data_IF_591464247677
#
_entry.id   IF_591464247677
#
_cell.length_a   1.000
_cell.length_b   1.000
_cell.length_c   1.000
_cell.angle_alpha   90.00
_cell.angle_beta   90.00
_cell.angle_gamma   90.00
#
_symmetry.space_group_name_H-M   'P 1'
#
loop_
_entity.id
_entity.type
_entity.pdbx_description
1 polymer ?
#
# COMPACT_ATOMS: atom_id res chain seq x y z
N UNK A 1 19.19 19.15 -23.00
CA UNK A 1 18.24 18.35 -22.49
C UNK A 1 17.26 19.00 -23.21
N UNK A 2 16.45 17.65 -24.34
CA UNK A 2 15.67 18.05 -25.47
C UNK A 2 14.50 18.04 -24.68
N UNK A 3 13.25 18.87 -24.99
CA UNK A 3 11.98 19.48 -24.83
C UNK A 3 11.31 18.12 -24.40
N UNK A 4 11.39 16.80 -25.56
CA UNK A 4 10.65 15.75 -25.31
C UNK A 4 11.33 14.62 -24.06
N UNK A 5 12.57 15.05 -24.21
CA UNK A 5 13.13 14.61 -22.85
C UNK A 5 12.91 14.47 -21.56
N UNK A 6 12.92 16.24 -21.89
CA UNK A 6 12.51 16.61 -20.44
C UNK A 6 10.92 16.11 -20.15
N UNK A 7 10.16 16.27 -20.66
CA UNK A 7 8.93 15.37 -21.10
C UNK A 7 8.08 13.99 -20.41
N UNK A 8 9.25 13.51 -21.14
CA UNK A 8 9.46 12.12 -20.91
C UNK A 8 10.00 11.69 -19.03
N UNK A 9 10.81 12.36 -18.71
CA UNK A 9 11.29 12.49 -17.25
C UNK A 9 10.52 12.94 -16.30
N UNK A 10 9.57 13.72 -16.77
CA UNK A 10 8.12 14.46 -16.12
C UNK A 10 7.07 13.37 -15.78
N UNK A 11 6.52 12.16 -16.94
CA UNK A 11 6.34 11.41 -16.83
C UNK A 11 6.36 10.33 -16.20
N UNK A 12 8.10 10.37 -16.45
CA UNK A 12 8.61 9.67 -15.41
C UNK A 12 8.37 9.66 -13.71
N UNK A 13 8.81 10.51 -13.51
CA UNK A 13 8.82 11.06 -11.81
C UNK A 13 7.10 11.37 -12.02
N UNK A 14 6.19 11.80 -12.08
CA UNK A 14 4.37 11.45 -11.56
C UNK A 14 4.61 9.80 -11.76
N UNK A 15 4.89 9.35 -12.44
CA UNK A 15 4.84 7.43 -12.11
C UNK A 15 5.16 7.19 -10.72
N UNK A 16 6.77 7.33 -10.37
CA UNK A 16 7.60 6.95 -9.25
C UNK A 16 7.27 7.78 -8.67
N UNK A 17 6.84 8.88 -8.21
CA UNK A 17 6.17 9.75 -7.14
C UNK A 17 4.27 9.37 -6.73
N UNK A 18 3.71 9.13 -7.99
CA UNK A 18 2.47 8.50 -7.55
C UNK A 18 2.84 7.04 -6.91
N UNK A 19 3.54 6.27 -7.04
CA UNK A 19 3.88 4.52 -6.94
C UNK A 19 4.59 5.12 -5.25
N UNK A 20 5.54 5.53 -4.98
CA UNK A 20 5.76 5.99 -3.50
C UNK A 20 4.86 6.77 -2.69
N UNK A 21 3.79 7.55 -3.07
CA UNK A 21 2.61 9.05 -2.66
C UNK A 21 1.44 7.38 -2.31
N UNK A 22 1.28 6.17 -2.89
CA UNK A 22 0.40 5.29 -2.18
C UNK A 22 1.10 4.94 -1.42
N UNK A 23 2.08 4.51 -1.13
CA UNK A 23 3.32 3.86 0.21
C UNK A 23 3.02 4.93 1.44
N UNK A 24 3.44 6.03 0.94
CA UNK A 24 3.17 7.19 1.98
C UNK A 24 2.29 7.13 2.83
N UNK A 25 1.14 7.02 2.14
CA UNK A 25 -0.07 7.58 2.34
C UNK A 25 -0.84 6.41 3.53
N UNK A 26 -0.31 5.30 2.94
CA UNK A 26 -0.64 3.71 4.03
C UNK A 26 0.48 3.98 5.03
N UNK A 27 1.52 4.35 4.88
CA UNK A 27 2.52 4.47 6.58
C UNK A 27 1.69 6.30 7.03
N UNK A 28 1.50 6.89 6.70
CA UNK A 28 0.39 8.20 7.37
C UNK A 28 -0.63 7.82 8.00
N UNK A 29 -0.90 6.59 7.64
CA UNK A 29 -2.65 6.56 8.16
C UNK A 29 -2.15 5.67 9.09
N UNK A 30 -1.35 4.61 9.39
CA UNK A 30 -0.69 3.97 10.73
C UNK A 30 -0.67 4.75 11.26
N UNK A 31 0.64 5.87 11.30
CA UNK A 31 1.14 6.77 11.87
C UNK A 31 0.46 7.77 12.63
N UNK A 32 -0.75 8.23 11.89
CA UNK A 32 -1.49 9.24 12.24
C UNK A 32 -2.34 8.48 13.34
N UNK A 33 -2.67 7.24 13.71
CA UNK A 33 -3.70 6.59 14.05
C UNK A 33 -2.56 5.99 15.58
N UNK A 34 -1.22 6.21 15.58
CA UNK A 34 -0.52 5.10 16.52
C UNK A 34 0.51 6.10 17.21
N UNK A 35 0.60 7.04 16.24
CA UNK A 35 2.01 8.05 16.57
C UNK A 35 3.11 7.09 16.36
N UNK A 36 3.01 6.15 15.30
CA UNK A 36 4.15 4.67 15.35
C UNK A 36 4.27 5.00 13.81
N UNK A 37 6.08 4.61 13.43
CA UNK A 37 6.51 4.25 12.01
C UNK A 37 6.04 2.57 11.97
N UNK A 38 5.30 2.14 10.72
CA UNK A 38 5.64 0.49 10.99
C UNK A 38 6.29 0.09 9.80
N UNK A 39 7.29 -0.25 9.79
CA UNK A 39 7.95 -0.50 9.13
C UNK A 39 7.99 -1.86 7.80
N UNK A 40 6.56 -2.40 8.58
CA UNK A 40 5.90 -3.82 7.49
C UNK A 40 4.84 -3.05 6.07
N UNK A 41 4.91 -1.73 6.38
CA UNK A 41 4.21 -1.21 5.23
C UNK A 41 4.71 -1.64 4.02
N UNK A 42 5.83 -1.90 3.62
CA UNK A 42 6.25 -2.24 2.29
C UNK A 42 5.29 -4.22 2.12
N UNK A 43 5.58 -4.96 3.09
CA UNK A 43 4.90 -6.24 2.69
C UNK A 43 3.29 -6.08 2.35
N UNK A 44 2.51 -5.13 2.59
CA UNK A 44 1.77 -4.82 1.97
C UNK A 44 1.54 -4.92 1.00
N UNK A 45 2.29 -3.97 0.01
CA UNK A 45 2.59 -4.31 -0.94
C UNK A 45 3.11 -5.41 -1.86
N UNK A 46 3.84 -5.90 -1.19
CA UNK A 46 4.54 -7.12 -2.10
C UNK A 46 3.11 -8.34 -1.85
N UNK A 47 2.86 -8.38 -0.63
CA UNK A 47 1.52 -9.31 -0.20
C UNK A 47 0.53 -9.52 -0.96
N UNK A 48 0.30 -7.84 -1.56
CA UNK A 48 -0.93 -7.46 -2.45
C UNK A 48 -0.62 -8.22 -3.62
N UNK A 49 0.37 -7.72 -4.19
CA UNK A 49 1.41 -7.85 -6.05
C UNK A 49 0.89 -9.18 -5.94
N UNK A 50 1.89 -10.37 -5.07
CA UNK A 50 2.01 -11.86 -5.01
C UNK A 50 0.75 -12.81 -4.85
N UNK A 51 -0.31 -12.26 -4.23
CA UNK A 51 -1.51 -12.63 -3.59
C UNK A 51 -2.25 -12.20 -5.37
N UNK A 52 -2.47 -11.10 -5.80
CA UNK A 52 -2.73 -10.93 -7.25
C UNK A 52 -2.54 -11.83 -8.08
N UNK A 53 -0.97 -11.95 -8.59
CA UNK A 53 -0.18 -12.66 -9.24
C UNK A 53 -1.05 -14.42 -9.10
N UNK A 54 -0.69 -14.61 -7.84
CA UNK A 54 -1.12 -15.97 -7.62
C UNK A 54 -2.53 -16.35 -8.33
N UNK A 55 -3.32 -16.02 -7.90
CA UNK A 55 -5.04 -15.60 -7.77
C UNK A 55 -5.19 -15.32 -9.61
N UNK A 56 -4.48 -14.48 -10.11
CA UNK A 56 -4.89 -13.98 -12.02
C UNK A 56 -4.76 -15.49 -12.21
N UNK A 57 -4.10 -16.95 -12.13
CA UNK A 57 -3.64 -18.07 -12.55
C UNK A 57 -5.65 -18.67 -12.76
N UNK A 58 -6.17 -18.42 -11.78
CA UNK A 58 -7.13 -18.83 -11.63
C UNK A 58 -8.50 -18.37 -11.58
N UNK A 59 -8.72 -16.46 -11.48
CA UNK A 59 -9.65 -15.67 -11.55
C UNK A 59 -9.13 -14.45 -13.01
N UNK A 60 -10.53 -14.03 -13.73
CA UNK A 60 -9.99 -13.05 -14.01
C UNK A 60 -9.36 -12.02 -13.70
N UNK A 61 -8.35 -11.27 -13.90
CA UNK A 61 -7.78 -10.38 -13.25
C UNK A 61 -8.09 -9.31 -12.17
N UNK A 62 -9.41 -8.76 -12.42
CA UNK A 62 -10.27 -7.59 -11.57
C UNK A 62 -10.63 -8.20 -10.18
N UNK A 63 -10.80 -9.85 -10.65
CA UNK A 63 -11.28 -10.51 -9.14
C UNK A 63 -10.42 -11.21 -8.65
N UNK A 64 -9.07 -11.36 -9.17
CA UNK A 64 -7.78 -11.64 -8.79
C UNK A 64 -7.29 -10.39 -7.37
N UNK A 65 -7.49 -9.24 -8.10
CA UNK A 65 -6.69 -8.00 -7.36
C UNK A 65 -7.62 -7.46 -6.35
N UNK A 66 -9.05 -7.93 -6.33
CA UNK A 66 -10.19 -7.46 -5.50
C UNK A 66 -9.81 -8.50 -4.37
N UNK A 67 -9.99 -9.88 -4.79
CA UNK A 67 -9.53 -10.88 -3.68
C UNK A 67 -8.08 -10.74 -2.82
N UNK A 68 -6.94 -10.31 -3.54
CA UNK A 68 -5.67 -10.00 -2.88
C UNK A 68 -5.75 -8.74 -2.14
N UNK A 69 -6.56 -7.59 -2.56
CA UNK A 69 -6.72 -6.45 -1.47
C UNK A 69 -7.39 -6.75 -0.06
N UNK A 70 -8.40 -7.92 0.10
CA UNK A 70 -9.41 -8.48 0.79
C UNK A 70 -8.65 -9.12 1.82
N UNK A 71 -7.37 -9.95 1.02
CA UNK A 71 -6.89 -10.58 1.85
C UNK A 71 -5.30 -9.70 2.65
N UNK A 72 -5.26 -9.18 2.12
CA UNK A 72 -3.67 -8.53 2.78
C UNK A 72 -4.74 -7.19 3.65
N UNK A 73 -5.57 -6.65 3.17
CA UNK A 73 -6.72 -5.61 4.19
C UNK A 73 -6.87 -6.88 5.47
N UNK A 74 -7.03 -8.10 5.10
CA UNK A 74 -7.17 -9.12 6.63
C UNK A 74 -6.03 -9.12 7.71
N UNK A 75 -4.88 -9.49 6.46
CA UNK A 75 -3.74 -9.97 6.97
C UNK A 75 -3.32 -8.46 7.67
N UNK A 76 -3.80 -7.47 7.51
CA UNK A 76 -3.07 -5.64 8.09
C UNK A 76 -4.29 -5.96 9.47
N UNK A 77 -5.52 -6.15 9.36
CA UNK A 77 -5.90 -6.30 10.82
C UNK A 77 -5.74 -7.01 11.98
N UNK A 78 -5.16 -8.83 10.91
CA UNK A 78 -4.80 -9.83 12.09
C UNK A 78 -3.11 -9.74 12.61
N UNK A 79 -2.76 -8.49 11.70
CA UNK A 79 -1.39 -8.28 12.30
C UNK A 79 -1.31 -7.21 13.79
N UNK A 80 -2.09 -6.43 13.37
CA UNK A 80 -2.66 -5.46 14.72
C UNK A 80 -2.72 -6.13 15.87
N UNK A 81 -4.04 -6.76 15.43
CA UNK A 81 -5.09 -7.63 16.54
C UNK A 81 -4.70 -9.13 17.60
N UNK A 82 -3.29 -9.18 16.75
CA UNK A 82 -2.21 -10.60 17.35
C UNK A 82 -1.06 -10.04 17.83
N UNK A 83 -0.32 -9.14 17.42
CA UNK A 83 0.90 -8.71 17.65
C UNK A 83 1.11 -7.11 18.23
N UNK A 84 -0.07 -6.09 17.93
CA UNK A 84 -0.11 -4.69 18.24
C UNK A 84 -0.89 -4.20 19.68
N UNK A 85 -2.33 -5.02 19.56
CA UNK A 85 -3.49 -4.47 19.91
C UNK A 85 -3.17 -4.72 21.47
N UNK A 86 -2.44 -5.90 22.02
CA UNK A 86 -2.35 -6.45 23.01
C UNK A 86 -0.91 -5.47 24.15
N UNK A 87 -0.40 -4.18 23.52
CA UNK A 87 0.88 -4.00 23.88
C UNK A 87 -0.04 -2.73 24.52
N UNK A 88 0.51 -2.69 25.91
CA UNK A 88 0.34 -1.65 27.20
C UNK A 88 1.26 -0.42 27.26
N UNK A 89 0.92 0.27 26.36
CA UNK A 89 1.74 1.44 26.65
C UNK A 89 3.41 1.21 25.91
N UNK A 90 3.60 0.88 24.57
CA UNK A 90 4.79 0.32 24.54
C UNK A 90 5.71 1.58 23.81
N UNK A 91 6.49 1.82 24.06
CA UNK A 91 7.90 2.51 23.70
C UNK A 91 7.95 2.91 22.01
N UNK A 92 8.22 3.75 21.42
CA UNK A 92 8.37 3.91 20.19
C UNK A 92 9.52 2.67 19.55
N UNK A 93 10.52 2.81 20.23
CA UNK A 93 11.41 1.52 19.92
C UNK A 93 11.19 -0.06 20.03
N UNK A 94 10.00 -0.47 20.84
CA UNK A 94 9.29 -1.54 21.28
C UNK A 94 8.54 -1.86 19.87
N UNK A 95 8.07 -0.89 19.26
CA UNK A 95 6.96 -0.79 18.15
C UNK A 95 7.95 -1.16 17.12
N UNK A 96 9.11 -0.57 16.58
CA UNK A 96 10.00 -0.42 15.53
C UNK A 96 10.83 -2.04 15.66
N UNK A 97 11.10 -2.48 16.71
CA UNK A 97 11.32 -3.63 16.69
C UNK A 97 10.57 -5.05 16.38
N UNK A 98 9.04 -4.29 16.69
CA UNK A 98 7.89 -5.69 16.68
C UNK A 98 7.69 -5.61 15.16
N UNK A 99 7.33 -4.08 14.35
CA UNK A 99 7.47 -4.17 12.99
C UNK A 99 8.26 -4.79 11.97
N UNK A 100 9.55 -4.40 11.98
CA UNK A 100 10.62 -4.89 11.59
C UNK A 100 10.99 -6.88 11.73
N UNK A 101 10.48 -7.07 12.78
CA UNK A 101 10.35 -8.28 13.29
C UNK A 101 9.61 -8.94 12.25
N UNK A 102 8.12 -8.59 12.09
CA UNK A 102 7.31 -8.81 11.37
C UNK A 102 7.19 -8.73 9.98
N UNK A 103 8.28 -7.48 9.30
CA UNK A 103 8.86 -7.25 7.78
C UNK A 103 9.20 -8.97 7.62
N UNK A 104 10.22 -9.26 8.65
CA UNK A 104 11.48 -10.35 8.26
C UNK A 104 10.45 -11.82 7.87
N UNK A 105 9.31 -12.01 9.59
CA UNK A 105 8.23 -13.00 8.82
C UNK A 105 7.55 -12.67 7.83
N UNK A 106 7.37 -11.90 7.55
CA UNK A 106 6.06 -11.90 6.71
C UNK A 106 7.31 -12.05 5.10
N UNK A 107 8.26 -11.41 4.84
CA UNK A 107 9.35 -11.43 3.87
C UNK A 107 10.02 -13.38 3.32
N UNK A 108 9.75 -13.57 4.76
CA UNK A 108 10.24 -15.42 4.56
C UNK A 108 9.05 -16.48 4.69
N UNK A 109 8.22 -15.85 5.46
CA UNK A 109 6.63 -16.65 4.90
C UNK A 109 6.43 -16.36 3.53
N UNK A 110 6.61 -15.24 2.57
CA UNK A 110 6.42 -15.22 1.19
C UNK A 110 7.65 -16.07 0.69
N UNK A 111 8.82 -15.97 0.91
CA UNK A 111 9.88 -16.55 0.11
C UNK A 111 9.38 -18.19 0.43
N UNK A 112 9.00 -18.51 1.26
CA UNK A 112 8.88 -20.59 1.11
C UNK A 112 7.15 -20.81 0.36
N UNK A 113 6.76 -19.77 0.63
CA UNK A 113 5.28 -19.80 -0.42
C UNK A 113 5.84 -19.76 -1.93
N UNK A 114 6.44 -18.61 -2.20
CA UNK A 114 6.28 -18.70 -3.47
C UNK A 114 7.97 -18.38 -3.98
N UNK A 115 9.09 -18.56 -3.30
CA UNK A 115 10.30 -18.84 -3.87
C UNK A 115 10.88 -17.46 -4.31
N UNK A 116 12.16 -17.71 -4.62
CA UNK A 116 12.53 -16.28 -5.33
C UNK A 116 12.37 -15.50 -6.50
N UNK A 117 11.72 -16.55 -7.58
CA UNK A 117 11.12 -16.24 -8.34
C UNK A 117 10.50 -14.74 -8.61
N UNK A 118 11.17 -13.97 -10.01
CA UNK A 118 10.33 -12.30 -10.13
C UNK A 118 9.03 -12.95 -10.98
N UNK A 119 7.68 -12.00 -10.55
CA UNK A 119 6.76 -12.44 -11.16
C UNK A 119 6.16 -10.94 -11.59
N UNK A 120 4.93 -11.10 -12.57
CA UNK A 120 4.26 -10.11 -12.58
C UNK A 120 2.91 -10.15 -13.04
N UNK A 121 1.89 -9.20 -12.67
CA UNK A 121 0.83 -9.22 -12.93
C UNK A 121 0.98 -8.80 -14.97
N UNK A 122 -0.16 -9.56 -15.63
CA UNK A 122 -0.11 -8.81 -17.06
C UNK A 122 -0.42 -7.63 -17.13
N UNK A 123 -0.25 -6.90 -17.80
CA UNK A 123 -0.63 -5.15 -18.34
C UNK A 123 -2.15 -5.01 -18.67
N UNK A 124 -2.20 -3.98 -17.92
CA UNK A 124 -4.31 -4.04 -17.63
C UNK A 124 -4.22 -3.55 -18.92
N UNK A 125 -3.97 -2.96 -19.76
CA UNK A 125 -4.01 -2.65 -21.03
C UNK A 125 -2.84 -2.71 -21.85
N UNK A 126 -2.78 -3.62 -23.30
CA UNK A 126 -1.97 -3.40 -24.18
C UNK A 126 -0.64 -4.46 -23.78
N UNK A 127 0.29 -4.20 -23.74
CA UNK A 127 1.52 -5.05 -23.71
C UNK A 127 2.79 -4.45 -22.96
N UNK A 128 3.82 -4.99 -22.95
CA UNK A 128 5.31 -4.23 -22.41
C UNK A 128 5.52 -3.23 -23.71
N UNK A 129 5.33 -2.87 -24.64
CA UNK A 129 5.78 -2.49 -26.04
C UNK A 129 4.61 -1.73 -26.69
N UNK A 130 3.90 -1.57 -25.80
CA UNK A 130 2.66 -0.82 -25.97
C UNK A 130 2.74 0.62 -25.57
N UNK A 131 2.55 1.63 -26.45
CA UNK A 131 3.14 2.78 -26.11
C UNK A 131 1.79 3.74 -26.68
N UNK A 132 1.39 5.09 -26.12
CA UNK A 132 0.70 6.07 -26.67
C UNK A 132 1.93 7.06 -26.84
N UNK A 133 1.39 7.66 -27.80
CA UNK A 133 2.25 9.20 -28.40
C UNK A 133 1.61 10.27 -28.31
N UNK A 134 2.44 11.46 -27.29
CA UNK A 134 1.59 11.97 -27.12
C UNK A 134 2.58 13.74 -26.71
N UNK A 135 2.47 14.18 -27.63
CA UNK A 135 3.14 15.75 -27.88
C UNK A 135 4.78 15.04 -27.81
N UNK A 136 5.61 14.17 -28.35
CA UNK A 136 6.26 13.09 -28.54
C UNK A 136 7.10 12.59 -27.19
N UNK A 137 6.03 12.48 -26.39
CA UNK A 137 6.51 11.63 -25.63
C UNK A 137 5.49 10.22 -25.52
N UNK A 138 6.28 8.96 -25.20
CA UNK A 138 6.29 7.68 -25.23
C UNK A 138 5.46 7.37 -24.03
N UNK A 139 4.16 7.40 -23.52
CA UNK A 139 3.21 6.40 -22.25
C UNK A 139 3.25 5.18 -22.22
N UNK A 140 3.34 4.53 -21.65
CA UNK A 140 2.46 3.11 -21.40
C UNK A 140 0.95 3.38 -20.80
N UNK A 141 0.10 2.64 -21.50
CA UNK A 141 -1.06 2.32 -20.79
C UNK A 141 -0.74 2.25 -19.18
N UNK A 142 0.15 1.05 -18.95
CA UNK A 142 -0.14 0.73 -17.66
C UNK A 142 0.31 2.38 -16.40
N UNK A 143 1.34 3.65 -17.00
CA UNK A 143 1.46 4.53 -16.12
C UNK A 143 0.09 5.37 -16.27
N UNK A 144 -0.76 4.97 -17.30
CA UNK A 144 -1.99 5.85 -17.06
C UNK A 144 -3.04 5.31 -15.76
N UNK A 145 -2.91 3.87 -15.81
CA UNK A 145 -3.36 3.33 -14.53
C UNK A 145 -2.81 3.34 -13.45
N UNK A 146 -1.75 3.34 -13.19
CA UNK A 146 -0.76 3.66 -12.00
C UNK A 146 -1.32 5.34 -11.31
N UNK A 147 -0.87 5.98 -12.30
CA UNK A 147 -1.58 7.55 -12.00
C UNK A 147 -2.97 7.80 -11.71
N UNK A 148 -4.18 7.21 -12.89
CA UNK A 148 -5.49 7.07 -12.34
C UNK A 148 -6.33 6.44 -11.15
N UNK A 149 -5.58 5.27 -10.72
CA UNK A 149 -5.91 4.39 -9.55
C UNK A 149 -5.33 5.46 -8.39
N UNK A 150 -3.92 5.56 -8.34
CA UNK A 150 -3.63 6.42 -7.29
C UNK A 150 -4.09 7.57 -7.11
N UNK A 151 -4.71 8.50 -7.72
CA UNK A 151 -5.47 9.71 -7.79
C UNK A 151 -7.00 9.25 -7.26
N UNK A 152 -7.83 8.32 -7.72
CA UNK A 152 -8.73 7.79 -7.70
C UNK A 152 -8.44 7.21 -5.90
N UNK A 153 -7.59 6.21 -5.53
CA UNK A 153 -7.47 6.17 -4.03
C UNK A 153 -7.40 7.46 -3.22
N UNK A 154 -6.67 8.76 -3.04
CA UNK A 154 -6.18 9.18 -2.78
C UNK A 154 -7.67 10.30 -2.77
N UNK A 155 -8.43 10.18 -3.79
CA UNK A 155 -9.89 10.90 -4.04
C UNK A 155 -10.90 10.28 -2.85
N UNK A 156 -10.85 8.88 -2.44
CA UNK A 156 -11.31 8.64 -1.92
C UNK A 156 -11.13 8.58 -0.64
N UNK A 157 -9.88 8.48 -0.08
CA UNK A 157 -9.64 8.70 1.20
C UNK A 157 -9.70 9.84 1.67
N UNK A 158 -9.64 10.92 1.08
CA UNK A 158 -10.14 12.13 1.06
C UNK A 158 -11.18 12.46 1.56
N UNK A 159 -12.54 11.59 0.68
CA UNK A 159 -14.45 11.75 0.94
C UNK A 159 -14.09 10.79 2.42
N UNK A 160 -13.65 9.40 2.54
CA UNK A 160 -13.51 8.80 3.35
C UNK A 160 -13.42 9.18 4.54
N UNK A 161 -12.30 10.35 4.92
CA UNK A 161 -11.90 10.74 6.11
C UNK A 161 -12.69 12.30 6.58
N UNK A 162 -13.23 13.16 5.57
CA UNK A 162 -14.29 13.90 5.22
C UNK A 162 -15.82 13.78 5.78
N UNK A 163 -16.16 12.50 5.24
CA UNK A 163 -17.92 12.55 5.36
C UNK A 163 -18.43 11.17 5.88
N UNK A 164 -17.39 10.32 6.21
CA UNK A 164 -18.21 8.88 6.57
C UNK A 164 -17.49 9.31 7.82
N UNK A 165 -18.76 8.51 8.92
CA UNK A 165 -18.56 8.17 10.36
C UNK A 165 -16.64 7.41 10.83
N UNK A 166 -16.83 6.61 10.43
CA UNK A 166 -15.46 5.84 10.40
C UNK A 166 -14.20 6.65 10.07
N UNK A 167 -14.37 7.39 9.22
CA UNK A 167 -12.88 8.48 8.93
C UNK A 167 -13.04 9.36 9.78
N UNK A 168 -14.13 10.22 10.52
CA UNK A 168 -14.43 11.23 11.46
C UNK A 168 -13.94 10.41 12.37
N UNK A 169 -14.21 9.57 12.85
CA UNK A 169 -13.39 8.55 13.86
C UNK A 169 -12.16 8.30 14.45
N UNK A 170 -11.53 7.99 13.51
CA UNK A 170 -10.42 7.89 12.98
C UNK A 170 -9.03 9.50 13.29
N UNK A 171 -9.99 10.23 12.84
CA UNK A 171 -9.38 11.83 12.38
C UNK A 171 -9.24 12.41 14.30
N UNK A 172 -10.38 11.86 14.70
CA UNK A 172 -11.08 11.91 16.40
C UNK A 172 -9.69 11.41 17.00
N UNK A 173 -9.56 10.44 17.01
CA UNK A 173 -8.65 9.58 17.29
C UNK A 173 -7.11 9.83 17.75
N UNK A 174 -6.93 10.44 15.80
CA UNK A 174 -5.50 11.02 15.79
C UNK A 174 -5.23 12.01 16.09
N UNK A 175 -6.05 13.36 16.52
CA UNK A 175 -5.97 14.46 17.33
C UNK A 175 -5.69 14.54 18.75
N UNK A 176 -6.94 13.76 19.66
CA UNK A 176 -6.42 13.60 20.77
C UNK A 176 -7.22 12.28 21.01
N UNK A 177 -6.57 11.26 21.56
CA UNK A 177 -6.61 9.87 21.54
C UNK A 177 -7.66 9.49 22.98
N UNK A 178 -7.47 10.86 24.14
CA UNK A 178 -8.06 10.36 25.08
C UNK A 178 -9.45 10.82 25.33
N UNK A 179 -9.81 12.23 24.82
CA UNK A 179 -10.77 12.82 24.80
C UNK A 179 -11.74 12.32 23.53
N UNK A 180 -11.17 11.46 21.88
CA UNK A 180 -12.19 10.96 21.59
C UNK A 180 -12.64 9.47 22.70
N UNK A 181 -11.79 8.95 23.49
CA UNK A 181 -12.29 7.72 23.82
C UNK A 181 -13.41 8.56 25.12
N UNK A 182 -13.08 9.45 25.86
CA UNK A 182 -14.19 10.38 26.26
C UNK A 182 -15.76 10.53 25.08
N UNK A 183 -15.54 10.70 24.12
CA UNK A 183 -16.45 10.73 23.18
C UNK A 183 -16.91 9.24 22.60
N UNK A 184 -16.85 8.19 23.64
CA UNK A 184 -17.61 6.62 23.14
C UNK A 184 -16.65 6.24 22.07
N UNK A 185 -15.53 6.97 21.11
CA UNK A 185 -14.86 6.14 20.48
C UNK A 185 -14.12 5.21 20.50
N UNK A 186 -13.79 3.62 20.36
CA UNK A 186 -12.91 2.66 20.28
C UNK A 186 -11.94 2.82 19.96
N UNK A 187 -11.05 3.75 20.66
CA UNK A 187 -9.08 3.98 19.98
C UNK A 187 -8.61 2.45 19.18
N UNK A 188 -9.10 1.69 20.15
CA UNK A 188 -8.35 0.01 19.93
C UNK A 188 -9.05 -0.43 18.61
N UNK A 189 -10.27 0.03 18.42
CA UNK A 189 -10.59 -0.37 16.53
C UNK A 189 -10.23 0.42 15.65
N UNK A 190 -10.17 1.52 15.65
CA UNK A 190 -9.70 2.69 15.14
C UNK A 190 -7.95 2.10 14.45
N UNK A 191 -7.20 1.99 15.66
CA UNK A 191 -5.87 1.20 15.22
C UNK A 191 -6.38 0.30 13.98
N UNK A 192 -6.99 -0.76 14.91
CA UNK A 192 -7.20 -2.18 13.46
C UNK A 192 -7.39 -1.42 12.50
N UNK A 193 -8.74 -0.17 12.35
CA UNK A 193 -9.22 -0.04 10.83
C UNK A 193 -8.50 0.66 10.41
N UNK A 194 -6.86 1.66 10.71
CA UNK A 194 -5.95 2.02 10.04
C UNK A 194 -4.74 1.05 9.58
N UNK A 195 -4.79 -0.30 10.33
CA UNK A 195 -3.91 -1.22 9.62
C UNK A 195 -4.41 -1.73 8.59
N UNK A 196 -5.89 -2.31 8.58
CA UNK A 196 -6.74 -2.73 7.45
C UNK A 196 -6.45 -1.40 6.39
N UNK A 197 -6.95 -0.51 6.44
CA UNK A 197 -6.99 0.62 5.09
C UNK A 197 -5.62 0.70 4.67
N UNK A 198 -4.60 1.03 5.56
CA UNK A 198 -3.38 0.73 4.93
C UNK A 198 -2.97 -0.13 4.05
N UNK A 199 -3.09 -1.52 4.85
CA UNK A 199 -2.86 -2.88 4.03
C UNK A 199 -3.14 -3.30 2.49
N UNK A 200 -4.92 -2.54 2.76
CA UNK A 200 -5.61 -2.44 1.98
C UNK A 200 -4.72 -1.08 0.56
N UNK A 201 -3.97 -0.45 1.10
CA UNK A 201 -3.94 0.72 -0.02
C UNK A 201 -2.55 0.28 -0.54
N UNK A 202 -1.67 -0.58 0.57
CA UNK A 202 -0.44 -1.31 0.47
C UNK A 202 -0.93 -2.07 -0.85
N UNK A 203 -1.37 -3.10 -0.85
CA UNK A 203 -2.09 -4.21 -1.62
C UNK A 203 -3.04 -3.41 -3.08
N UNK A 204 -3.30 -2.73 -3.42
CA UNK A 204 -3.71 -2.09 -4.66
C UNK A 204 -2.16 -1.40 -5.13
N UNK A 205 -1.57 -0.82 -4.24
CA UNK A 205 -0.29 -0.16 -5.09
C UNK A 205 0.71 -1.24 -5.44
N UNK A 206 0.47 -2.53 -4.69
CA UNK A 206 1.41 -3.56 -4.99
C UNK A 206 0.73 -4.06 -6.27
N UNK A 207 -0.41 -4.02 -6.85
CA UNK A 207 -1.53 -4.92 -7.51
C UNK A 207 -1.03 -4.18 -9.04
N UNK A 208 -1.05 -2.74 -8.66
CA UNK A 208 -1.44 -1.85 -9.92
C UNK A 208 0.23 -1.46 -10.71
N UNK A 209 1.06 -1.57 -9.93
CA UNK A 209 2.54 -1.48 -10.11
C UNK A 209 3.30 -2.97 -10.26
N UNK A 210 2.69 -3.87 -10.31
CA UNK A 210 3.31 -4.90 -10.33
C UNK A 210 3.61 -5.33 -12.10
N UNK A 211 3.10 -4.97 -12.78
CA UNK A 211 3.41 -5.14 -14.15
C UNK A 211 4.26 -4.24 -14.64
N UNK A 212 4.76 -3.10 -14.07
CA UNK A 212 6.19 -2.18 -14.52
C UNK A 212 7.36 -2.22 -13.43
N UNK A 213 7.21 -2.91 -12.32
CA UNK A 213 8.05 -2.81 -11.60
C UNK A 213 8.53 -4.52 -10.86
N UNK A 214 7.54 -5.80 -11.80
CA UNK A 214 7.42 -6.70 -11.01
C UNK A 214 7.37 -6.67 -9.72
N UNK A 215 7.31 -8.24 -8.90
CA UNK A 215 7.02 -8.60 -7.53
C UNK A 215 7.79 -9.51 -7.28
N UNK A 216 8.63 -9.88 -6.40
CA UNK A 216 9.15 -10.47 -5.69
C UNK A 216 9.05 -10.78 -4.13
N UNK A 217 9.74 -11.82 -3.42
CA UNK A 217 9.43 -11.46 -1.84
C UNK A 217 9.97 -10.46 -1.48
N UNK A 218 11.31 -9.84 -1.97
CA UNK A 218 11.66 -9.10 -1.44
C UNK A 218 11.94 -7.59 -1.65
N UNK A 219 10.68 -7.74 -2.55
CA UNK A 219 10.14 -6.08 -3.08
C UNK A 219 9.56 -4.80 -2.07
N UNK A 220 9.38 -5.39 -0.66
CA UNK A 220 8.06 -4.45 0.08
C UNK A 220 9.39 -3.79 0.96
N UNK A 221 10.36 -3.95 0.98
CA UNK A 221 11.26 -3.08 2.01
C UNK A 221 12.04 -1.90 1.01
N UNK A 222 12.69 -2.39 -0.29
CA UNK A 222 12.85 -0.89 -0.63
C UNK A 222 11.66 0.22 -1.36
N UNK A 223 10.24 -0.30 -1.70
CA UNK A 223 9.66 0.60 -1.58
C UNK A 223 8.81 1.26 -0.90
N UNK A 224 9.03 0.66 0.78
CA UNK A 224 9.16 1.40 1.68
C UNK A 224 10.17 2.22 2.63
N UNK A 225 11.07 1.94 1.99
CA UNK A 225 12.39 3.17 2.34
C UNK A 225 11.60 4.31 1.62
N UNK A 226 11.63 4.21 0.16
CA UNK A 226 11.45 5.22 -0.56
C UNK A 226 9.78 5.77 -0.19
N UNK A 227 9.24 5.24 -0.03
CA UNK A 227 7.84 6.11 0.38
C UNK A 227 7.69 6.50 1.65
N UNK A 228 8.55 6.27 2.32
CA UNK A 228 8.95 6.96 3.69
C UNK A 228 9.71 7.97 3.89
N UNK A 229 10.78 8.15 2.74
CA UNK A 229 11.84 9.37 2.74
C UNK A 229 11.65 10.24 1.49
#
# INVERSE_FOLDING_TARGET
MNLDLFLQYMVAGVTYGTIYGIVAVGFNIIYNATGIINFAQGEFVMLGGMTAVTLGRFLPLPAAILVAVIVTTAVGALIEILFIRWLHRPSVLRMIVITIGLSILIREVALHIWGESVRALPYFTGTSVTSIRLGGVYISPQVLWVVGIGAVVVAILGVFFRYTLLGMQMRACAANRDAARLCGISAKNMVTFSFMLSAGIGAIGGCIVSPITYVAYDSGVPLAIKGFT
#
